data_IF_329574176258
#
_entry.id   IF_329574176258
#
_cell.length_a   1.000
_cell.length_b   1.000
_cell.length_c   1.000
_cell.angle_alpha   90.00
_cell.angle_beta   90.00
_cell.angle_gamma   90.00
#
_symmetry.space_group_name_H-M   'P 1'
#
loop_
_entity.id
_entity.type
_entity.pdbx_description
1 polymer ?
#
# COMPACT_ATOMS: atom_id res chain seq x y z
N UNK A 1 -10.49 19.96 -17.33
CA UNK A 1 -9.49 19.16 -17.31
C UNK A 1 -8.99 18.50 -17.87
N UNK A 2 -7.24 18.54 -19.02
CA UNK A 2 -7.13 17.51 -19.50
C UNK A 2 -6.42 16.32 -19.55
N UNK A 3 -6.41 15.25 -20.03
CA UNK A 3 -6.60 13.67 -19.80
C UNK A 3 -4.67 14.05 -19.69
N UNK A 4 -3.83 14.91 -20.07
CA UNK A 4 -2.60 14.69 -19.26
C UNK A 4 -2.17 15.67 -17.95
N UNK A 5 -3.16 16.17 -17.87
CA UNK A 5 -3.03 16.97 -16.21
C UNK A 5 -3.40 15.70 -15.07
N UNK A 6 -4.69 14.85 -15.89
CA UNK A 6 -5.44 13.77 -14.93
C UNK A 6 -3.88 12.59 -14.32
N UNK A 7 -3.69 12.46 -15.85
CA UNK A 7 -2.14 11.63 -15.48
C UNK A 7 -1.24 11.65 -14.49
N UNK A 8 -0.37 13.03 -15.07
CA UNK A 8 0.62 13.97 -13.57
C UNK A 8 0.02 13.78 -12.26
N UNK A 9 -1.33 14.21 -12.01
CA UNK A 9 -2.19 13.91 -10.64
C UNK A 9 -2.08 12.78 -9.90
N UNK A 10 -2.22 12.16 -10.63
CA UNK A 10 -2.22 10.43 -10.42
C UNK A 10 -1.10 10.08 -10.04
N UNK A 11 0.24 10.33 -10.95
CA UNK A 11 0.89 9.87 -10.75
C UNK A 11 1.69 10.25 -9.74
N UNK A 12 1.63 11.73 -9.25
CA UNK A 12 1.82 12.44 -7.94
C UNK A 12 1.49 11.85 -6.68
N UNK A 13 -0.26 11.30 -6.87
CA UNK A 13 -0.65 10.76 -5.97
C UNK A 13 0.40 9.38 -5.89
N UNK A 14 0.05 8.68 -6.25
CA UNK A 14 1.09 7.36 -6.37
C UNK A 14 2.48 7.41 -5.76
N UNK A 15 3.21 8.28 -6.14
CA UNK A 15 4.85 8.47 -5.74
C UNK A 15 4.57 9.12 -3.81
N UNK A 16 3.62 9.95 -3.39
CA UNK A 16 3.84 10.45 -2.45
C UNK A 16 3.09 9.35 -1.75
N UNK A 17 1.85 8.15 -1.96
CA UNK A 17 1.40 7.12 -1.37
C UNK A 17 2.96 6.40 -0.87
N UNK A 18 3.29 6.18 -2.36
CA UNK A 18 4.82 4.79 -1.93
C UNK A 18 5.65 5.76 -0.83
N UNK A 19 5.96 7.22 -0.94
CA UNK A 19 6.69 7.58 0.31
C UNK A 19 6.17 7.47 1.95
N UNK A 20 4.50 7.74 1.93
CA UNK A 20 3.95 7.17 3.18
C UNK A 20 4.01 5.77 3.77
N UNK A 21 4.19 4.96 2.60
CA UNK A 21 4.56 3.65 3.03
C UNK A 21 5.32 3.57 3.31
N UNK A 22 6.28 4.14 2.82
CA UNK A 22 7.97 3.69 3.03
C UNK A 22 8.72 4.27 4.57
N UNK A 23 7.71 5.58 4.54
CA UNK A 23 8.22 6.01 5.93
C UNK A 23 7.75 5.10 7.15
N UNK A 24 6.25 4.95 6.82
CA UNK A 24 5.34 4.12 7.73
C UNK A 24 6.55 2.66 8.20
N UNK A 25 6.55 1.92 7.19
CA UNK A 25 7.24 0.72 7.11
C UNK A 25 9.02 0.90 7.62
N UNK A 26 9.79 2.02 7.50
CA UNK A 26 11.15 2.52 8.09
C UNK A 26 10.73 2.79 10.11
N UNK A 27 10.09 3.33 10.33
CA UNK A 27 9.27 4.11 11.37
C UNK A 27 8.81 2.59 12.43
N UNK A 28 8.23 1.63 11.60
CA UNK A 28 7.36 0.24 12.58
C UNK A 28 8.76 -0.35 12.31
N UNK A 29 10.05 -0.29 11.34
CA UNK A 29 11.19 -1.41 12.00
C UNK A 29 11.78 -0.70 12.66
N UNK A 30 12.71 0.23 12.84
CA UNK A 30 12.97 1.23 14.02
C UNK A 30 12.32 0.97 15.51
N UNK A 31 10.72 1.01 15.43
CA UNK A 31 10.62 0.90 16.56
C UNK A 31 10.60 -0.78 17.09
N UNK A 32 10.75 -1.84 16.31
CA UNK A 32 10.96 -3.23 16.44
C UNK A 32 12.45 -3.32 16.71
N UNK A 33 13.15 -2.75 16.03
CA UNK A 33 14.53 -2.65 16.72
C UNK A 33 15.24 -2.26 18.24
N UNK A 34 14.25 -0.84 18.41
CA UNK A 34 14.53 -0.62 19.57
C UNK A 34 13.19 0.02 19.74
N UNK A 35 12.36 0.18 20.81
CA UNK A 35 10.91 0.68 20.95
C UNK A 35 11.08 1.94 21.62
N UNK A 36 12.68 2.60 22.46
CA UNK A 36 12.47 3.64 23.24
C UNK A 36 13.14 5.05 21.48
N UNK A 37 13.52 4.15 20.67
CA UNK A 37 13.74 5.02 19.14
C UNK A 37 12.67 5.85 19.41
N UNK A 38 11.43 5.72 19.33
CA UNK A 38 10.40 5.99 18.83
C UNK A 38 9.22 7.32 19.83
N UNK A 39 9.39 8.54 18.91
CA UNK A 39 8.23 9.48 19.61
C UNK A 39 6.46 9.14 19.72
N UNK A 40 6.14 9.97 20.11
CA UNK A 40 4.74 9.64 20.25
C UNK A 40 3.86 10.23 19.09
N UNK A 41 4.63 10.80 18.02
CA UNK A 41 3.57 11.15 16.61
C UNK A 41 4.29 9.85 15.43
N UNK A 42 5.99 9.15 16.16
CA UNK A 42 5.78 7.66 14.88
C UNK A 42 5.24 7.06 15.67
N UNK A 43 3.53 6.92 16.71
CA UNK A 43 2.98 5.20 16.64
C UNK A 43 1.69 6.14 15.44
N UNK A 44 1.80 6.95 15.38
CA UNK A 44 0.83 7.23 14.15
C UNK A 44 1.00 6.62 12.59
N UNK A 45 2.40 6.60 13.07
CA UNK A 45 2.62 5.69 11.57
C UNK A 45 2.91 4.09 11.44
N UNK A 46 3.44 3.99 12.86
CA UNK A 46 3.24 2.69 13.15
C UNK A 46 2.25 2.43 12.92
N UNK A 47 0.60 2.65 13.44
CA UNK A 47 -0.95 2.04 13.33
C UNK A 47 -1.09 2.12 12.04
N UNK A 48 -0.90 3.34 11.48
CA UNK A 48 -1.48 3.43 9.81
C UNK A 48 -0.14 2.68 8.81
N UNK A 49 0.38 1.90 9.36
CA UNK A 49 1.13 0.69 8.76
C UNK A 49 0.00 -0.42 7.74
N UNK A 50 -0.98 -1.32 8.67
CA UNK A 50 -1.36 -1.73 8.63
C UNK A 50 -2.71 -1.02 7.34
N UNK A 51 -3.43 0.16 7.53
CA UNK A 51 -4.36 1.02 7.08
C UNK A 51 -3.77 0.96 5.36
N UNK A 52 -2.59 1.61 5.40
CA UNK A 52 -1.50 1.79 3.76
C UNK A 52 -1.52 0.67 3.38
N UNK A 53 -1.12 -0.98 3.85
CA UNK A 53 -0.91 -1.99 3.09
C UNK A 53 -2.82 -2.23 2.80
N UNK A 54 -3.19 -2.78 3.96
CA UNK A 54 -4.18 -2.67 3.39
C UNK A 54 -5.40 -1.85 2.35
N UNK A 55 -4.87 -0.41 2.16
CA UNK A 55 -5.41 -0.41 1.02
C UNK A 55 -4.76 -0.30 -0.29
N UNK A 56 -2.82 -0.10 -0.15
CA UNK A 56 -2.63 -1.09 -1.63
C UNK A 56 -2.64 -2.23 -1.74
N UNK A 57 -3.29 -3.26 -0.56
CA UNK A 57 -3.46 -4.63 -1.21
C UNK A 57 -4.81 -4.58 -1.54
N UNK A 58 -5.84 -3.34 -1.27
CA UNK A 58 -7.11 -3.22 -1.89
C UNK A 58 -7.06 -2.70 -3.45
N UNK A 59 -6.51 -1.53 -3.75
CA UNK A 59 -6.58 -0.62 -4.87
C UNK A 59 -5.45 -1.26 -5.69
N UNK A 60 -4.07 -1.17 -5.34
CA UNK A 60 -2.91 -1.55 -6.10
C UNK A 60 -2.02 -2.57 -5.84
N UNK A 61 -2.70 -3.65 -5.38
CA UNK A 61 -2.32 -5.04 -5.40
C UNK A 61 -1.98 -5.91 -6.75
N UNK A 62 -0.93 -6.14 -7.31
CA UNK A 62 -0.69 -6.32 -8.46
C UNK A 62 -1.14 -7.92 -7.93
N UNK A 63 -0.76 -8.50 -7.02
CA UNK A 63 -1.41 -9.58 -6.27
C UNK A 63 -2.70 -9.90 -5.93
N UNK A 64 -3.86 -9.07 -6.45
CA UNK A 64 -5.55 -9.26 -6.47
C UNK A 64 -4.77 -9.84 -8.03
N UNK A 65 -5.47 -11.35 -7.33
CA UNK A 65 -6.55 -12.24 -8.38
C UNK A 65 -7.23 -11.60 -8.93
N UNK A 66 -7.96 -9.88 -9.36
CA UNK A 66 -8.79 -10.15 -10.32
C UNK A 66 -8.38 -11.36 -11.05
N UNK A 67 -9.41 -12.31 -11.63
CA UNK A 67 -9.22 -13.56 -12.39
C UNK A 67 -9.59 -12.37 -13.44
N UNK A 68 -8.65 -12.10 -14.05
CA UNK A 68 -8.78 -11.27 -14.88
C UNK A 68 -9.18 -11.94 -16.05
N UNK A 69 -10.50 -12.06 -16.60
CA UNK A 69 -11.20 -13.18 -17.28
C UNK A 69 -11.67 -14.45 -17.38
N UNK A 70 -12.13 -14.82 -15.77
CA UNK A 70 -13.02 -15.90 -15.64
C UNK A 70 -12.35 -17.64 -15.50
N UNK A 71 -10.61 -17.02 -15.79
CA UNK A 71 -9.54 -18.37 -15.46
C UNK A 71 -9.76 -19.39 -13.83
N UNK A 72 -10.29 -19.05 -12.95
CA UNK A 72 -10.86 -19.89 -11.80
C UNK A 72 -12.07 -20.85 -12.42
N UNK A 73 -12.29 -20.93 -13.30
CA UNK A 73 -13.11 -21.77 -13.59
C UNK A 73 -12.32 -23.68 -14.20
N UNK A 74 -11.23 -23.92 -13.11
CA UNK A 74 -11.14 -25.48 -12.79
C UNK A 74 -12.10 -26.41 -12.63
N UNK A 75 -13.22 -26.19 -13.48
CA UNK A 75 -13.71 -27.67 -13.85
C UNK A 75 -13.30 -28.67 -13.09
N UNK A 76 -12.50 -29.12 -12.33
CA UNK A 76 -12.05 -30.29 -11.84
C UNK A 76 -13.29 -30.88 -11.43
N UNK A 77 -14.04 -31.49 -12.48
CA UNK A 77 -14.78 -32.85 -12.69
C UNK A 77 -13.44 -34.14 -13.09
N UNK A 78 -13.20 -34.84 -12.14
CA UNK A 78 -12.55 -36.31 -12.77
C UNK A 78 -13.36 -36.79 -11.07
#
# INVERSE_FOLDING_TARGET
>A
MTRRNQLIIWFLIWMAFAMLLFKSVVTAVAWWEDPGSVSGFDWFWVLALPVLVGFYLRYFSILSGRCVNNACDSHDTR
#
